data_IF_645523992129
#
_entry.id   IF_645523992129
#
_cell.length_a   1.000
_cell.length_b   1.000
_cell.length_c   1.000
_cell.angle_alpha   90.00
_cell.angle_beta   90.00
_cell.angle_gamma   90.00
#
_symmetry.space_group_name_H-M   'P 1'
#
loop_
_entity.id
_entity.type
_entity.pdbx_description
1 polymer ?
#
# COMPACT_ATOMS: atom_id res chain seq x y z
N UNK A 1 11.53 22.03 -11.39
CA UNK A 1 10.88 20.69 -11.63
C UNK A 1 11.46 19.63 -10.35
N UNK A 2 10.51 19.63 -9.16
CA UNK A 2 10.62 19.12 -8.25
C UNK A 2 10.31 17.69 -8.63
N UNK A 3 11.34 17.06 -8.43
CA UNK A 3 11.48 15.30 -8.67
C UNK A 3 11.22 15.22 -7.11
N UNK A 4 9.89 14.88 -6.46
CA UNK A 4 9.97 14.21 -5.46
C UNK A 4 10.33 13.14 -5.44
N UNK A 5 11.19 12.49 -4.74
CA UNK A 5 11.85 11.25 -4.48
C UNK A 5 10.66 10.42 -4.20
N UNK A 6 10.36 9.05 -5.06
CA UNK A 6 9.42 8.42 -4.57
C UNK A 6 9.42 7.48 -3.89
N UNK A 7 9.14 7.73 -2.73
CA UNK A 7 9.24 7.14 -1.52
C UNK A 7 9.50 5.61 -1.65
N UNK A 8 10.34 4.44 -0.64
CA UNK A 8 10.92 2.95 -1.13
C UNK A 8 10.05 2.40 -0.08
N UNK A 9 9.47 0.77 -0.18
CA UNK A 9 8.86 -0.04 0.61
C UNK A 9 10.48 -0.60 1.62
N UNK A 10 10.16 0.06 3.12
CA UNK A 10 11.41 -0.49 3.71
C UNK A 10 10.87 -1.84 4.04
N UNK A 11 10.13 -3.22 3.54
CA UNK A 11 10.17 -4.24 3.21
C UNK A 11 10.86 -4.91 1.92
N UNK A 12 10.50 -4.15 1.44
CA UNK A 12 11.54 -5.08 -0.13
C UNK A 12 12.18 -3.94 -1.11
N UNK A 13 12.31 -3.01 -0.42
CA UNK A 13 13.27 -1.87 -1.05
C UNK A 13 12.67 -1.11 -2.50
N UNK A 14 11.24 -1.52 -3.12
CA UNK A 14 10.81 -1.37 -3.98
C UNK A 14 10.25 0.06 -4.07
N UNK A 15 10.23 1.09 -5.05
CA UNK A 15 9.66 2.68 -4.60
C UNK A 15 8.14 2.20 -4.86
N UNK A 16 7.37 2.96 -4.06
CA UNK A 16 5.71 2.98 -3.96
C UNK A 16 5.06 3.55 -4.94
N UNK A 17 3.60 3.20 -5.02
CA UNK A 17 3.45 3.76 -6.70
C UNK A 17 2.04 4.34 -5.71
N UNK A 18 2.34 5.51 -6.37
CA UNK A 18 0.71 6.73 -6.28
C UNK A 18 -0.61 6.32 -6.25
N UNK A 19 -1.29 6.09 -5.33
CA UNK A 19 -3.27 5.69 -5.94
C UNK A 19 -4.27 6.14 -5.19
N UNK A 20 -5.07 6.66 -5.88
CA UNK A 20 -5.83 7.37 -4.99
C UNK A 20 -7.03 6.45 -4.01
N UNK A 21 -7.19 7.55 -2.84
CA UNK A 21 -8.31 6.59 -2.29
C UNK A 21 -9.78 7.06 -2.64
N UNK A 22 -11.19 6.50 -2.64
CA UNK A 22 -12.41 6.81 -3.14
C UNK A 22 -12.80 8.45 -1.98
N UNK A 23 -13.47 8.92 -2.38
CA UNK A 23 -14.22 10.08 -1.93
C UNK A 23 -14.86 9.83 -0.89
N UNK A 24 -14.13 10.56 0.18
CA UNK A 24 -15.22 10.76 2.05
C UNK A 24 -14.35 9.43 2.77
N UNK A 25 -13.20 9.41 2.20
CA UNK A 25 -12.05 8.53 3.29
C UNK A 25 -12.05 9.18 4.60
N UNK A 26 -12.40 9.56 4.99
CA UNK A 26 -11.94 10.77 5.91
C UNK A 26 -10.61 10.69 6.32
N UNK A 27 -9.39 10.57 4.82
CA UNK A 27 -7.92 10.95 4.95
C UNK A 27 -8.12 12.30 4.50
N UNK A 28 -6.76 13.13 4.59
CA UNK A 28 -6.51 14.78 4.78
C UNK A 28 -6.01 14.45 3.45
N UNK A 29 -5.53 13.08 2.32
CA UNK A 29 -4.49 13.38 1.93
C UNK A 29 -5.59 12.63 0.54
N UNK A 30 -5.63 13.51 -0.41
CA UNK A 30 -6.40 12.14 -1.79
C UNK A 30 -5.13 11.07 -2.13
N UNK A 31 -4.38 11.28 -2.03
CA UNK A 31 -3.43 10.20 -2.32
C UNK A 31 -2.48 10.06 -1.78
N UNK A 32 -2.24 8.48 -1.76
CA UNK A 32 -1.56 7.92 -0.75
C UNK A 32 -0.61 6.83 -1.69
N UNK A 33 0.52 6.39 -0.35
CA UNK A 33 1.46 5.28 -1.51
C UNK A 33 1.32 4.43 -0.78
N UNK A 34 1.45 2.88 -2.16
CA UNK A 34 1.62 1.77 -1.49
C UNK A 34 2.58 0.95 -2.59
N UNK A 35 3.03 -0.43 -1.71
CA UNK A 35 3.97 -1.36 -2.02
C UNK A 35 3.25 -1.94 -3.29
N UNK A 36 2.82 -2.25 -4.21
CA UNK A 36 2.32 -3.12 -5.35
C UNK A 36 3.27 -4.62 -5.70
N UNK A 37 4.56 -4.48 -4.94
CA UNK A 37 5.09 -5.60 -5.28
C UNK A 37 4.78 -7.30 -4.88
N UNK A 38 4.57 -7.91 -5.40
CA UNK A 38 4.09 -9.44 -4.94
C UNK A 38 4.74 -10.15 -4.65
N UNK A 39 6.13 -9.57 -4.74
CA UNK A 39 7.44 -10.46 -3.84
C UNK A 39 7.47 -10.04 -2.56
N UNK A 40 6.86 -8.88 -2.23
CA UNK A 40 7.23 -7.98 -0.93
C UNK A 40 6.91 -9.03 0.19
N UNK A 41 7.96 -9.15 1.11
CA UNK A 41 7.73 -10.17 2.00
C UNK A 41 6.75 -9.76 2.89
N UNK A 42 6.15 -8.41 3.62
CA UNK A 42 5.05 -8.08 3.90
C UNK A 42 3.91 -8.43 3.18
N UNK A 43 3.64 -8.35 1.91
CA UNK A 43 2.55 -9.13 1.47
C UNK A 43 2.43 -10.46 1.57
N UNK A 44 3.41 -11.03 0.95
CA UNK A 44 3.07 -12.85 0.84
C UNK A 44 2.97 -13.51 2.23
N UNK A 45 4.24 -12.59 3.01
CA UNK A 45 3.76 -13.17 4.49
C UNK A 45 2.54 -12.68 5.24
N UNK A 46 1.55 -11.67 5.16
CA UNK A 46 0.23 -10.90 5.12
C UNK A 46 -0.88 -12.11 5.08
N UNK A 47 -0.50 -13.21 3.54
CA UNK A 47 -1.44 -14.24 3.28
C UNK A 47 -1.99 -15.44 4.73
N UNK A 48 -0.25 -15.86 4.68
CA UNK A 48 -0.38 -16.54 5.71
C UNK A 48 -0.56 -16.69 7.03
N UNK A 49 -0.21 -15.24 7.53
CA UNK A 49 -1.03 -14.61 8.81
C UNK A 49 -2.25 -15.06 9.05
N UNK A 50 -3.30 -14.32 8.51
CA UNK A 50 -4.45 -13.34 8.03
C UNK A 50 -5.59 -15.04 7.73
N UNK A 51 -4.52 -15.84 7.19
CA UNK A 51 -5.31 -17.49 7.29
C UNK A 51 -4.82 -18.17 8.35
N UNK A 52 -3.86 -18.31 8.70
CA UNK A 52 -3.72 -18.82 10.34
C UNK A 52 -4.35 -18.70 11.32
N UNK A 53 -4.45 -16.97 11.67
CA UNK A 53 -4.98 -15.87 12.53
C UNK A 53 -6.57 -16.55 12.74
N UNK A 54 -6.88 -15.31 11.69
CA UNK A 54 -8.48 -15.60 11.24
C UNK A 54 -9.07 -16.08 10.07
N UNK A 55 -8.19 -16.52 9.60
CA UNK A 55 -9.05 -18.00 8.36
C UNK A 55 -9.64 -17.27 7.21
N UNK A 56 -9.28 -15.92 6.93
CA UNK A 56 -9.46 -15.03 6.08
C UNK A 56 -8.50 -15.14 4.77
N UNK A 57 -8.63 -15.19 3.74
CA UNK A 57 -8.06 -15.09 2.32
C UNK A 57 -7.75 -13.61 2.33
N UNK A 58 -7.27 -12.62 2.81
CA UNK A 58 -7.01 -11.54 2.86
C UNK A 58 -5.33 -11.37 3.23
N UNK A 59 -4.59 -10.09 2.54
CA UNK A 59 -3.07 -9.73 3.25
C UNK A 59 -3.12 -8.01 3.10
N UNK A 60 -2.01 -7.56 3.79
CA UNK A 60 -2.03 -6.15 3.94
C UNK A 60 -0.61 -5.66 2.39
N UNK A 61 -0.93 -4.71 1.99
CA UNK A 61 0.53 -3.73 1.71
C UNK A 61 0.56 -2.68 2.69
N UNK A 62 2.26 -2.40 2.51
CA UNK A 62 2.49 -1.51 3.29
C UNK A 62 2.05 -0.01 2.52
N UNK A 63 1.84 0.75 3.08
CA UNK A 63 1.51 1.92 2.94
C UNK A 63 1.68 2.94 3.67
N UNK A 64 2.33 4.22 2.73
CA UNK A 64 1.94 5.62 3.63
C UNK A 64 1.36 6.68 3.51
N UNK A 65 0.12 7.13 4.44
CA UNK A 65 -0.69 8.17 4.35
C UNK A 65 -0.25 9.45 4.03
N UNK A 66 0.75 9.43 4.78
CA UNK A 66 1.12 10.91 4.75
C UNK A 66 2.84 10.97 4.54
N UNK A 67 3.55 11.74 2.88
CA UNK A 67 4.92 11.63 3.00
C UNK A 67 5.55 12.92 3.89
N UNK A 68 4.79 14.01 4.28
CA UNK A 68 5.27 14.98 5.02
C UNK A 68 5.78 14.36 6.34
N UNK A 69 4.96 13.72 7.38
CA UNK A 69 4.96 12.89 8.68
C UNK A 69 6.01 11.20 8.53
N UNK A 70 5.71 10.82 7.09
CA UNK A 70 6.17 9.32 7.21
C UNK A 70 5.21 8.56 7.60
N UNK A 71 3.86 8.98 7.93
CA UNK A 71 2.74 7.96 8.69
C UNK A 71 2.39 6.88 7.81
N UNK A 72 3.06 6.01 8.39
CA UNK A 72 2.55 4.31 7.62
C UNK A 72 1.67 3.80 7.91
N UNK A 73 0.77 2.96 7.24
CA UNK A 73 -0.21 2.09 7.67
C UNK A 73 -0.29 0.92 6.88
N UNK A 74 -0.70 0.03 7.79
CA UNK A 74 -1.06 -1.71 6.30
C UNK A 74 -2.29 -1.15 5.60
N UNK A 75 -2.12 -1.62 4.56
CA UNK A 75 -3.22 -1.41 3.41
C UNK A 75 -3.85 -2.64 3.21
N UNK A 76 -4.94 -3.04 3.35
CA UNK A 76 -5.99 -4.35 3.50
C UNK A 76 -6.04 -4.61 1.93
N UNK A 77 -5.56 -5.49 1.18
CA UNK A 77 -5.85 -6.32 0.29
C UNK A 77 -6.93 -7.65 0.38
N UNK A 78 -7.87 -7.45 -0.65
CA UNK A 78 -8.43 -8.91 -0.59
C UNK A 78 -7.92 -9.51 -1.88
N UNK A 79 -7.42 -9.45 -2.62
CA UNK A 79 -6.90 -9.88 -3.86
C UNK A 79 -5.34 -9.23 -4.78
N UNK A 80 -4.73 -9.94 -5.04
CA UNK A 80 -3.49 -9.06 -6.06
C UNK A 80 -4.06 -8.30 -6.71
N UNK A 81 -4.73 -8.17 -7.39
CA UNK A 81 -5.43 -7.17 -8.12
C UNK A 81 -6.39 -5.77 -7.61
N UNK A 82 -6.45 -5.98 -6.04
CA UNK A 82 -6.97 -4.86 -5.03
C UNK A 82 -6.67 -3.86 -5.43
N UNK A 83 -7.11 -2.74 -5.44
CA UNK A 83 -6.37 -1.41 -5.43
C UNK A 83 -5.48 -0.73 -6.66
N UNK A 84 -5.36 -2.03 -7.79
CA UNK A 84 -4.28 -1.66 -8.60
C UNK A 84 -5.69 -0.75 -9.79
N UNK A 85 -6.74 -0.63 -9.72
CA UNK A 85 -7.26 -0.38 -10.60
C UNK A 85 -7.21 1.25 -10.32
N UNK A 86 -6.65 1.39 -8.86
CA UNK A 86 -7.15 3.38 -8.78
C UNK A 86 -4.73 3.44 -8.40
N UNK A 87 -3.90 3.12 -9.13
CA UNK A 87 -3.02 3.19 -9.14
C UNK A 87 -3.04 4.37 -10.07
N UNK A 88 -2.23 6.01 -9.79
CA UNK A 88 -2.20 6.92 -10.84
C UNK A 88 -0.79 6.70 -11.19
N UNK A 89 -0.44 6.35 -12.23
CA UNK A 89 0.81 6.71 -13.04
C UNK A 89 0.57 7.55 -13.78
N UNK A 90 2.00 8.64 -12.66
CA UNK A 90 2.04 9.76 -13.45
C UNK A 90 3.33 9.79 -13.66
#
# INVERSE_FOLDING_TARGET
>A
MTDQAKPTCPHCGKTLSRFRLPDNTGWQEEYQWACFNDECPYYRDGWDWMWKTYKVRSSYRYRIVELSTGKASPLPVWSPDALRDRIVEE
#
